data_IF_122594766817
#
_entry.id   IF_122594766817
#
_cell.length_a   1.000
_cell.length_b   1.000
_cell.length_c   1.000
_cell.angle_alpha   90.00
_cell.angle_beta   90.00
_cell.angle_gamma   90.00
#
_symmetry.space_group_name_H-M   'P 1'
#
loop_
_entity.id
_entity.type
_entity.pdbx_description
1 polymer ?
#
# COMPACT_ATOMS: atom_id res chain seq x y z
N UNK A 1 38.36 43.26 -15.02
CA UNK A 1 37.66 43.65 -13.80
C UNK A 1 36.67 42.22 -13.59
N UNK A 2 36.19 41.74 -12.62
CA UNK A 2 35.79 40.55 -12.09
C UNK A 2 33.99 40.49 -12.37
N UNK A 3 33.59 39.70 -12.71
CA UNK A 3 32.47 39.68 -12.52
C UNK A 3 31.99 37.81 -12.62
N UNK A 4 31.25 37.56 -11.42
CA UNK A 4 30.78 36.50 -11.52
C UNK A 4 29.41 36.47 -11.29
N UNK A 5 28.80 35.43 -11.78
CA UNK A 5 27.13 35.05 -11.34
C UNK A 5 26.21 34.38 -12.48
N UNK A 6 26.32 33.04 -12.83
CA UNK A 6 25.79 31.73 -11.77
C UNK A 6 24.16 31.97 -12.16
N UNK A 7 23.65 31.35 -13.15
CA UNK A 7 22.21 30.63 -13.05
C UNK A 7 22.00 29.63 -14.11
N UNK A 8 22.27 28.39 -14.21
CA UNK A 8 21.94 27.30 -15.23
C UNK A 8 21.77 26.08 -14.59
N UNK A 9 21.64 26.08 -13.50
CA UNK A 9 21.83 24.42 -12.78
C UNK A 9 19.84 24.20 -12.42
N UNK A 10 18.99 25.04 -12.66
CA UNK A 10 17.49 24.90 -12.32
C UNK A 10 16.74 24.00 -13.26
N UNK A 11 17.30 23.56 -14.18
CA UNK A 11 16.26 23.16 -15.21
C UNK A 11 17.00 21.41 -15.15
N UNK A 12 17.70 21.25 -15.03
CA UNK A 12 18.66 20.02 -14.93
C UNK A 12 18.04 18.96 -13.97
N UNK A 13 17.94 20.15 -12.53
CA UNK A 13 17.48 19.95 -11.22
C UNK A 13 15.99 19.39 -11.15
N UNK A 14 15.29 20.40 -12.20
CA UNK A 14 14.01 19.91 -11.89
C UNK A 14 13.67 18.84 -12.82
N UNK A 15 14.24 18.07 -13.98
CA UNK A 15 13.99 17.29 -15.29
C UNK A 15 14.81 15.74 -13.94
N UNK A 16 15.39 15.71 -13.33
CA UNK A 16 15.77 15.22 -11.94
C UNK A 16 14.83 14.32 -11.42
N UNK A 17 14.10 15.60 -10.61
CA UNK A 17 12.61 15.31 -9.84
C UNK A 17 11.69 15.21 -10.83
N UNK A 18 11.39 15.35 -11.86
CA UNK A 18 10.61 14.99 -12.35
C UNK A 18 10.77 13.61 -13.52
N UNK A 19 12.05 13.06 -13.60
CA UNK A 19 11.67 11.58 -13.81
C UNK A 19 11.57 10.60 -12.42
N UNK A 20 11.93 11.42 -11.37
CA UNK A 20 11.76 11.08 -9.90
C UNK A 20 10.21 10.29 -9.06
N UNK A 21 9.13 10.67 -10.09
CA UNK A 21 7.77 11.07 -9.96
C UNK A 21 7.06 10.62 -10.41
N UNK A 22 6.17 9.30 -11.01
CA UNK A 22 5.27 8.28 -10.92
C UNK A 22 5.92 7.35 -11.58
N UNK A 23 5.05 6.06 -10.92
CA UNK A 23 5.15 4.76 -11.32
C UNK A 23 6.09 4.49 -12.50
N UNK A 24 7.06 3.38 -12.37
CA UNK A 24 7.39 3.00 -13.78
C UNK A 24 6.37 2.34 -15.10
N UNK A 25 5.38 2.09 -14.36
CA UNK A 25 3.85 1.66 -15.69
C UNK A 25 3.46 3.16 -16.67
N UNK A 26 3.82 4.35 -16.01
CA UNK A 26 3.53 5.55 -16.82
C UNK A 26 4.25 6.23 -17.52
N UNK A 27 5.32 5.62 -18.20
CA UNK A 27 6.59 6.09 -18.71
C UNK A 27 6.53 5.32 -20.40
N UNK A 28 5.55 4.50 -20.66
CA UNK A 28 5.27 3.96 -21.91
C UNK A 28 6.65 3.06 -22.62
N UNK A 29 7.64 2.78 -21.32
CA UNK A 29 8.57 1.53 -21.20
C UNK A 29 7.76 -0.01 -21.34
N UNK A 30 6.82 -0.44 -22.06
CA UNK A 30 7.03 -1.33 -21.88
C UNK A 30 8.81 -2.23 -22.11
N UNK A 31 8.90 -2.05 -20.73
CA UNK A 31 10.28 -2.35 -20.43
C UNK A 31 10.51 -4.47 -20.61
N UNK A 32 11.57 -4.56 -21.47
CA UNK A 32 11.19 -5.86 -21.70
C UNK A 32 11.71 -6.61 -21.20
N UNK A 33 10.91 -7.30 -19.76
CA UNK A 33 10.95 -8.46 -19.05
C UNK A 33 12.27 -9.06 -19.26
N UNK A 34 13.69 -8.83 -19.34
CA UNK A 34 14.60 -9.47 -19.15
C UNK A 34 15.08 -10.78 -18.48
N UNK A 35 15.49 -11.55 -19.22
CA UNK A 35 15.78 -12.40 -18.03
C UNK A 35 16.43 -12.49 -16.37
N UNK A 36 17.24 -11.40 -16.11
CA UNK A 36 17.32 -10.46 -15.08
C UNK A 36 16.35 -10.12 -14.01
N UNK A 37 15.33 -9.62 -15.09
CA UNK A 37 13.90 -9.43 -14.48
C UNK A 37 13.20 -10.39 -13.70
N UNK A 38 13.29 -11.87 -14.28
CA UNK A 38 12.72 -12.67 -13.74
C UNK A 38 13.31 -13.58 -12.40
N UNK A 39 14.80 -13.41 -12.66
CA UNK A 39 15.76 -13.77 -11.58
C UNK A 39 14.60 -13.00 -10.19
N UNK A 40 14.15 -11.74 -10.33
CA UNK A 40 13.45 -11.04 -9.25
C UNK A 40 12.11 -11.61 -8.60
N UNK A 41 11.54 -12.66 -9.66
CA UNK A 41 10.03 -13.13 -9.28
C UNK A 41 9.76 -13.62 -8.10
N UNK A 42 10.37 -14.50 -7.79
CA UNK A 42 10.29 -14.92 -6.12
C UNK A 42 10.36 -14.33 -5.01
N UNK A 43 12.03 -13.50 -5.00
CA UNK A 43 12.06 -12.51 -3.90
C UNK A 43 10.88 -11.33 -3.92
N UNK A 44 10.36 -10.85 -5.01
CA UNK A 44 9.12 -9.69 -5.52
C UNK A 44 7.43 -10.34 -4.55
N UNK A 45 7.82 -11.66 -4.72
CA UNK A 45 6.42 -12.32 -4.61
C UNK A 45 7.07 -12.74 -2.72
N UNK A 46 7.87 -12.62 -2.45
CA UNK A 46 7.76 -13.21 -1.02
C UNK A 46 7.63 -11.85 -0.30
N UNK A 47 8.43 -10.76 -1.14
CA UNK A 47 8.14 -9.30 -0.57
C UNK A 47 6.71 -8.86 -0.37
N UNK A 48 5.98 -9.26 -1.54
CA UNK A 48 3.98 -8.78 -1.75
C UNK A 48 3.45 -9.78 -0.63
N UNK A 49 4.04 -11.03 -0.63
CA UNK A 49 3.48 -12.31 0.71
C UNK A 49 3.92 -11.57 1.80
N UNK A 50 4.74 -11.01 2.38
CA UNK A 50 5.19 -10.38 3.70
C UNK A 50 4.38 -9.36 3.79
N UNK A 51 3.88 -8.29 3.08
CA UNK A 51 3.04 -7.58 2.89
C UNK A 51 1.36 -7.93 3.48
N UNK A 52 0.84 -9.03 2.28
CA UNK A 52 -0.26 -9.25 2.22
C UNK A 52 -0.59 -10.41 3.88
N UNK A 53 0.70 -10.85 4.69
CA UNK A 53 0.29 -11.31 6.20
C UNK A 53 0.36 -10.21 7.39
N UNK A 54 1.49 -8.81 7.08
CA UNK A 54 1.54 -8.09 7.41
C UNK A 54 -0.05 -7.10 7.59
N UNK A 55 -0.76 -7.35 6.73
CA UNK A 55 -1.90 -6.52 6.35
C UNK A 55 -2.87 -7.04 7.31
N UNK A 56 -3.19 -8.69 6.68
CA UNK A 56 -4.22 -9.41 7.00
C UNK A 56 -4.33 -9.19 8.88
N UNK A 57 -2.52 -9.72 9.27
CA UNK A 57 -2.55 -9.73 10.65
C UNK A 57 -2.77 -8.43 11.77
N UNK A 58 -2.71 -7.46 10.88
CA UNK A 58 -2.42 -5.89 11.49
C UNK A 58 -3.99 -5.41 11.43
N UNK A 59 -4.93 -5.65 10.37
CA UNK A 59 -6.39 -5.84 10.34
C UNK A 59 -6.97 -6.76 10.78
N UNK A 60 -6.92 -7.60 10.88
CA UNK A 60 -7.67 -8.65 11.58
C UNK A 60 -7.91 -8.35 13.32
N UNK A 61 -6.98 -7.62 13.78
CA UNK A 61 -6.39 -7.32 15.26
C UNK A 61 -6.43 -5.89 15.95
N UNK A 62 -6.61 -5.12 14.84
CA UNK A 62 -6.77 -3.60 14.46
C UNK A 62 -8.43 -3.32 15.14
N UNK A 63 -8.51 -3.30 16.97
CA UNK A 63 -9.76 -2.58 17.51
C UNK A 63 -9.62 -0.84 17.41
N UNK A 64 -10.64 -0.92 16.39
CA UNK A 64 -10.89 0.62 15.95
C UNK A 64 -12.12 1.56 16.53
N UNK A 65 -12.18 0.73 17.27
CA UNK A 65 -13.90 1.28 17.99
C UNK A 65 -13.39 2.15 19.62
N UNK A 66 -11.74 2.63 20.14
CA UNK A 66 -11.49 3.39 20.97
C UNK A 66 -10.78 4.38 20.06
N UNK A 67 -10.43 4.08 19.32
CA UNK A 67 -9.36 5.10 18.36
C UNK A 67 -10.23 6.39 17.91
N UNK A 68 -9.60 7.64 17.90
CA UNK A 68 -9.71 9.23 18.01
C UNK A 68 -9.94 8.90 16.06
N UNK A 69 -10.27 10.20 15.27
CA UNK A 69 -10.47 10.21 13.98
C UNK A 69 -9.23 10.69 13.65
N UNK A 70 -8.19 11.34 13.83
CA UNK A 70 -6.55 11.29 13.30
C UNK A 70 -6.05 9.98 13.47
N UNK A 71 -6.18 9.14 14.47
CA UNK A 71 -5.66 7.69 14.76
C UNK A 71 -6.04 6.93 13.88
N UNK A 72 -7.39 6.82 13.28
CA UNK A 72 -8.01 6.06 12.83
C UNK A 72 -7.65 6.33 11.07
N UNK A 73 -7.45 8.19 10.61
CA UNK A 73 -6.89 8.36 9.72
C UNK A 73 -5.59 7.89 9.29
N UNK A 74 -4.86 7.73 10.05
CA UNK A 74 -3.09 7.64 10.41
C UNK A 74 -3.09 5.90 9.42
N UNK A 75 -3.89 4.86 10.34
CA UNK A 75 -3.75 4.17 10.30
C UNK A 75 -4.70 3.37 8.71
N UNK A 76 -5.90 3.73 8.30
CA UNK A 76 -6.09 3.88 6.75
C UNK A 76 -5.17 3.97 5.64
N UNK A 77 -4.65 5.17 6.27
CA UNK A 77 -3.58 5.80 5.40
C UNK A 77 -2.48 4.81 5.37
N UNK A 78 -2.42 3.84 6.41
CA UNK A 78 -0.79 3.33 6.70
C UNK A 78 -1.03 2.24 5.90
N UNK A 79 -2.65 1.33 6.08
CA UNK A 79 -2.66 0.04 5.39
C UNK A 79 -3.13 0.51 3.53
N UNK A 80 -3.44 1.67 3.25
CA UNK A 80 -3.27 1.81 1.74
C UNK A 80 -2.31 2.18 1.44
N UNK A 81 -0.91 2.51 1.84
CA UNK A 81 0.32 3.06 1.51
C UNK A 81 0.93 0.91 1.54
N UNK A 82 0.53 -0.27 2.35
CA UNK A 82 0.89 -0.94 2.33
C UNK A 82 -0.16 -2.04 1.14
N UNK A 83 -1.52 -1.47 0.41
CA UNK A 83 -1.69 -2.11 -0.50
C UNK A 83 -1.25 -1.69 -1.46
N UNK A 84 -0.37 -0.25 -1.75
CA UNK A 84 -0.14 -0.11 -3.09
C UNK A 84 1.26 -0.71 -3.28
N UNK A 85 1.53 -1.01 -2.25
CA UNK A 85 3.29 -1.88 -2.55
C UNK A 85 2.68 -3.68 -2.82
N UNK A 86 2.00 -3.60 -2.31
CA UNK A 86 1.18 -5.23 -2.75
C UNK A 86 0.92 -5.09 -4.05
N UNK A 87 -0.28 -4.22 -4.70
CA UNK A 87 -1.04 -3.72 -6.29
C UNK A 87 0.49 -3.84 -6.89
N UNK A 88 1.46 -2.67 -6.49
CA UNK A 88 3.07 -2.78 -7.61
C UNK A 88 3.85 -3.98 -7.84
N UNK A 89 3.76 -5.20 -6.62
CA UNK A 89 4.46 -6.47 -6.48
C UNK A 89 3.29 -7.38 -7.31
N UNK A 90 2.08 -7.33 -7.25
CA UNK A 90 1.43 -8.50 -7.73
C UNK A 90 1.60 -7.58 -9.51
N UNK A 91 0.98 -6.77 -9.96
CA UNK A 91 1.17 -5.75 -11.10
C UNK A 91 3.11 -6.44 -11.57
N UNK A 92 4.17 -6.70 -11.24
CA UNK A 92 5.42 -6.92 -11.74
C UNK A 92 5.26 -8.17 -12.06
N UNK A 93 4.92 -9.40 -10.63
CA UNK A 93 4.23 -10.69 -10.65
C UNK A 93 3.77 -11.32 -12.48
N UNK A 94 2.59 -10.52 -12.79
CA UNK A 94 1.53 -10.74 -12.99
C UNK A 94 1.98 -10.18 -14.94
N UNK A 95 2.46 -9.23 -15.21
CA UNK A 95 3.73 -8.84 -16.04
C UNK A 95 4.73 -10.28 -16.46
N UNK A 96 5.24 -10.63 -15.40
CA UNK A 96 7.19 -11.63 -15.76
C UNK A 96 5.68 -12.87 -15.95
N UNK A 97 4.61 -13.23 -15.39
CA UNK A 97 3.68 -14.10 -15.07
C UNK A 97 3.36 -14.27 -17.04
N UNK A 98 2.48 -13.39 -17.36
CA UNK A 98 2.39 -13.45 -18.99
C UNK A 98 3.23 -13.87 -20.12
N UNK A 99 4.45 -12.84 -19.63
CA UNK A 99 5.92 -13.16 -20.45
C UNK A 99 6.11 -14.68 -20.68
N UNK A 100 6.44 -15.55 -19.33
CA UNK A 100 7.26 -16.74 -19.48
C UNK A 100 5.72 -17.68 -19.13
N UNK A 101 4.65 -17.74 -19.53
CA UNK A 101 3.34 -18.74 -18.93
C UNK A 101 3.46 -19.54 -17.90
N UNK A 102 4.28 -19.28 -17.03
CA UNK A 102 4.18 -20.47 -15.79
C UNK A 102 3.01 -20.13 -14.83
N UNK A 103 2.07 -19.53 -15.11
CA UNK A 103 0.67 -19.61 -14.33
C UNK A 103 1.15 -19.03 -12.38
N UNK A 104 1.27 -18.19 -12.50
CA UNK A 104 1.84 -17.32 -11.58
C UNK A 104 1.49 -16.66 -10.90
N UNK A 105 0.06 -16.12 -11.09
CA UNK A 105 -0.77 -14.91 -10.56
C UNK A 105 -1.93 -14.93 -11.44
N UNK A 106 -2.85 -14.03 -10.91
CA UNK A 106 -4.44 -14.51 -11.01
C UNK A 106 -4.67 -12.80 -11.18
N UNK A 107 -5.06 -12.71 -12.41
CA UNK A 107 -5.39 -11.38 -12.26
C UNK A 107 -6.44 -10.33 -11.72
N UNK A 108 -7.61 -11.68 -11.02
CA UNK A 108 -8.35 -11.60 -9.98
C UNK A 108 -7.74 -11.25 -8.70
N UNK A 109 -6.65 -11.19 -8.67
CA UNK A 109 -5.64 -11.25 -7.20
C UNK A 109 -5.46 -9.34 -7.46
N UNK A 110 -5.41 -9.47 -8.13
CA UNK A 110 -5.00 -7.60 -8.87
C UNK A 110 -5.84 -6.98 -8.90
N UNK A 111 -7.37 -7.32 -9.41
CA UNK A 111 -8.50 -6.21 -8.79
C UNK A 111 -8.57 -6.53 -7.68
N UNK A 112 -8.48 -7.10 -6.94
CA UNK A 112 -8.95 -7.50 -5.30
C UNK A 112 -8.23 -6.65 -4.47
N UNK A 113 -6.75 -6.79 -4.61
CA UNK A 113 -5.99 -5.31 -4.02
C UNK A 113 -6.47 -3.96 -4.38
N UNK A 114 -6.79 -3.71 -5.80
CA UNK A 114 -7.34 -2.83 -5.96
C UNK A 114 -8.34 -2.11 -5.54
N UNK A 115 -9.58 -2.96 -5.39
CA UNK A 115 -10.73 -3.15 -4.98
C UNK A 115 -10.59 -2.57 -3.14
N UNK A 116 -9.66 -3.15 -2.40
CA UNK A 116 -9.41 -2.97 -1.03
C UNK A 116 -8.69 -1.43 -0.58
N UNK A 117 -7.61 -1.07 -1.40
CA UNK A 117 -7.47 0.27 -1.48
C UNK A 117 -8.05 1.51 -1.93
N UNK A 118 -9.30 0.77 -2.75
CA UNK A 118 -10.45 1.74 -2.80
C UNK A 118 -11.44 2.02 -1.74
N UNK A 119 -11.47 0.84 -1.01
CA UNK A 119 -12.06 0.81 0.15
C UNK A 119 -11.67 1.41 1.46
N UNK A 120 -10.04 1.27 1.75
CA UNK A 120 -9.52 2.08 2.65
C UNK A 120 -9.08 3.62 1.87
N UNK A 121 -9.21 4.09 0.98
CA UNK A 121 -9.21 5.41 0.73
C UNK A 121 -10.46 6.26 0.67
N UNK A 122 -11.60 5.25 0.66
CA UNK A 122 -12.75 6.10 1.31
C UNK A 122 -12.86 6.37 2.76
N UNK A 123 -12.73 4.95 3.57
CA UNK A 123 -12.10 5.30 5.07
C UNK A 123 -11.41 6.06 5.15
N UNK A 124 -10.15 6.59 4.87
CA UNK A 124 -9.44 7.85 5.27
C UNK A 124 -9.89 8.82 5.06
N UNK A 125 -10.46 9.40 3.44
CA UNK A 125 -11.66 10.29 2.80
C UNK A 125 -12.39 10.46 4.18
N UNK A 126 -12.97 9.94 4.83
CA UNK A 126 -14.05 9.60 5.71
C UNK A 126 -13.69 10.40 6.79
N UNK A 127 -12.31 9.95 7.32
CA UNK A 127 -11.67 10.07 8.32
C UNK A 127 -11.41 11.48 8.44
N UNK A 128 -10.41 11.83 7.75
CA UNK A 128 -10.28 13.30 7.11
C UNK A 128 -11.59 14.51 7.13
N UNK A 129 -12.37 13.93 6.20
CA UNK A 129 -13.54 14.97 6.71
C UNK A 129 -14.33 15.38 8.02
N UNK A 130 -14.05 13.84 9.29
CA UNK A 130 -14.19 14.51 10.54
C UNK A 130 -13.13 15.00 11.05
N UNK A 131 -12.09 14.97 11.12
CA UNK A 131 -11.17 15.80 11.58
C UNK A 131 -11.15 17.22 10.94
N UNK A 132 -11.55 17.66 10.06
CA UNK A 132 -12.08 19.00 9.32
C UNK A 132 -13.27 19.27 9.55
N UNK A 133 -14.17 18.63 10.21
CA UNK A 133 -15.74 19.10 10.88
C UNK A 133 -15.71 20.33 11.05
N UNK A 134 -15.01 21.06 11.86
CA UNK A 134 -14.97 22.37 12.64
C UNK A 134 -15.05 23.46 11.33
N UNK A 135 -13.70 23.37 10.40
CA UNK A 135 -13.46 23.79 9.87
C UNK A 135 -14.45 23.85 7.98
N UNK A 136 -15.03 22.65 7.79
CA UNK A 136 -16.03 23.00 7.36
C UNK A 136 -17.35 23.49 7.57
N UNK A 137 -17.74 23.42 8.78
CA UNK A 137 -18.93 24.04 9.55
C UNK A 137 -18.59 25.79 9.34
N UNK A 138 -17.60 26.00 9.28
CA UNK A 138 -17.03 27.68 9.08
C UNK A 138 -17.04 28.26 7.74
N UNK A 139 -17.62 27.56 6.51
CA UNK A 139 -17.74 27.92 5.65
C UNK A 139 -18.84 28.38 5.14
N UNK A 140 -18.75 30.21 4.54
CA UNK A 140 -19.64 30.42 4.04
C UNK A 140 -19.91 29.89 2.79
N UNK A 141 -21.54 30.07 2.67
CA UNK A 141 -22.38 29.72 1.61
C UNK A 141 -22.16 27.99 0.87
N UNK A 142 -21.64 27.07 2.19
CA UNK A 142 -21.97 25.85 1.82
C UNK A 142 -23.96 25.06 2.05
N UNK A 143 -24.61 24.61 0.49
CA UNK A 143 -25.66 24.17 1.04
C UNK A 143 -25.77 23.23 2.14
N UNK A 144 -24.60 22.49 2.10
CA UNK A 144 -24.56 21.00 2.92
C UNK A 144 -24.48 21.87 4.41
N UNK A 145 -24.98 22.48 4.88
CA UNK A 145 -24.85 22.59 6.76
C UNK A 145 -26.33 21.50 7.09
N UNK A 146 -27.15 21.20 6.33
CA UNK A 146 -28.12 19.91 6.34
C UNK A 146 -27.25 18.65 6.40
N UNK A 147 -26.17 18.32 5.78
CA UNK A 147 -25.48 16.83 5.09
C UNK A 147 -24.71 17.05 6.37
N UNK A 148 -23.77 17.82 6.57
CA UNK A 148 -22.96 18.04 7.66
C UNK A 148 -23.07 17.86 9.07
N UNK A 149 -24.28 18.38 9.10
CA UNK A 149 -25.09 18.38 10.20
C UNK A 149 -25.51 16.82 10.37
N UNK A 150 -25.91 16.04 9.88
CA UNK A 150 -26.27 14.57 9.71
C UNK A 150 -24.81 13.60 9.76
N UNK A 151 -24.17 14.19 9.39
CA UNK A 151 -22.52 13.65 9.03
C UNK A 151 -22.20 12.35 10.69
N UNK A 152 -22.66 13.22 11.37
CA UNK A 152 -21.69 12.46 13.03
C UNK A 152 -23.19 11.59 13.57
N UNK A 153 -24.47 11.48 12.62
CA UNK A 153 -25.13 9.74 12.69
C UNK A 153 -25.04 8.95 11.41
N UNK A 154 -24.42 9.71 10.24
CA UNK A 154 -23.97 8.62 9.26
C UNK A 154 -22.61 8.26 9.14
N UNK A 155 -21.87 9.11 9.80
CA UNK A 155 -20.36 8.60 9.95
C UNK A 155 -20.10 7.25 10.46
N UNK A 156 -20.73 7.21 11.55
CA UNK A 156 -20.12 6.10 12.44
C UNK A 156 -20.82 4.80 11.79
N UNK A 157 -21.95 4.70 11.24
CA UNK A 157 -22.78 3.97 10.43
C UNK A 157 -22.08 3.41 9.28
N UNK A 158 -21.65 4.41 8.61
CA UNK A 158 -20.92 4.22 7.37
C UNK A 158 -19.81 3.13 7.45
N UNK A 159 -18.74 4.22 8.42
CA UNK A 159 -17.77 2.93 8.87
C UNK A 159 -17.79 1.83 9.26
N UNK A 160 -18.36 1.78 10.12
CA UNK A 160 -18.80 0.63 10.27
C UNK A 160 -19.21 -0.78 9.40
N UNK A 161 -20.01 0.02 8.59
CA UNK A 161 -20.73 -1.12 7.58
C UNK A 161 -19.42 -0.91 6.50
N UNK A 162 -18.43 -0.23 6.19
CA UNK A 162 -17.38 -0.43 5.33
C UNK A 162 -15.89 -1.37 5.97
N UNK A 163 -16.01 -1.19 7.39
CA UNK A 163 -15.07 -1.97 8.14
C UNK A 163 -15.66 -3.38 7.82
N UNK A 164 -17.06 -3.36 8.47
CA UNK A 164 -17.69 -4.91 8.64
C UNK A 164 -17.27 -5.62 6.99
N UNK A 165 -18.05 -5.21 5.95
CA UNK A 165 -17.20 -5.64 4.59
C UNK A 165 -16.38 -5.82 4.39
N UNK A 166 -15.33 -5.09 4.61
CA UNK A 166 -13.74 -5.40 4.11
C UNK A 166 -13.34 -6.42 5.22
N UNK A 167 -13.68 -6.35 6.40
CA UNK A 167 -13.52 -8.15 7.52
C UNK A 167 -13.89 -9.39 7.14
N UNK A 168 -14.93 -8.61 6.34
CA UNK A 168 -16.15 -10.27 6.14
C UNK A 168 -15.22 -10.67 4.21
N UNK A 169 -15.09 -9.30 3.66
CA UNK A 169 -14.16 -9.85 2.26
C UNK A 169 -12.89 -10.09 2.57
N UNK A 170 -12.11 -9.68 3.70
CA UNK A 170 -11.07 -10.36 4.06
C UNK A 170 -10.98 -12.29 4.53
N UNK A 171 -12.18 -12.05 5.70
CA UNK A 171 -12.27 -13.52 5.89
C UNK A 171 -12.32 -14.38 4.59
N UNK A 172 -13.07 -14.36 3.83
CA UNK A 172 -13.51 -15.26 2.99
C UNK A 172 -12.35 -15.31 1.62
N UNK A 173 -11.65 -14.37 1.92
CA UNK A 173 -10.56 -14.36 0.71
C UNK A 173 -9.21 -14.89 0.94
N UNK A 174 -8.95 -14.22 2.51
CA UNK A 174 -7.76 -14.82 3.30
C UNK A 174 -7.33 -16.67 3.12
N UNK A 175 -8.05 -17.32 3.23
CA UNK A 175 -7.96 -18.86 2.97
C UNK A 175 -7.73 -19.55 1.05
N UNK A 176 -8.07 -18.26 0.74
CA UNK A 176 -8.37 -18.76 -0.92
C UNK A 176 -6.48 -18.08 -1.60
N UNK A 177 -6.42 -16.87 -0.90
CA UNK A 177 -5.02 -16.55 -0.94
C UNK A 177 -4.04 -17.11 -0.59
N UNK A 178 -3.86 -17.87 1.06
CA UNK A 178 -2.96 -18.39 1.24
C UNK A 178 -2.72 -19.68 0.72
N UNK A 179 -4.15 -20.55 0.61
CA UNK A 179 -3.69 -21.53 -0.31
C UNK A 179 -3.45 -21.53 -1.86
N UNK A 180 -3.55 -20.22 -2.26
CA UNK A 180 -3.09 -19.94 -3.69
C UNK A 180 -1.55 -19.83 -3.61
N UNK A 181 -0.92 -19.06 -2.70
CA UNK A 181 0.41 -18.78 -2.07
C UNK A 181 1.10 -20.09 -2.13
N UNK A 182 0.60 -21.19 -1.35
CA UNK A 182 1.02 -22.81 -1.01
C UNK A 182 1.33 -23.16 -2.50
N UNK A 183 -0.06 -23.50 -3.13
CA UNK A 183 0.25 -23.68 -4.82
C UNK A 183 1.17 -23.88 -5.72
N UNK A 184 1.24 -22.08 -5.76
CA UNK A 184 2.29 -21.42 -6.67
C UNK A 184 3.59 -21.60 -6.02
N UNK A 185 4.14 -22.01 -4.42
CA UNK A 185 5.34 -22.37 -4.07
C UNK A 185 5.61 -23.61 -4.58
N UNK A 186 4.77 -24.51 -4.52
CA UNK A 186 4.88 -25.85 -5.20
C UNK A 186 5.76 -26.03 -6.76
N UNK A 187 5.11 -24.95 -7.43
CA UNK A 187 5.76 -24.91 -9.00
C UNK A 187 7.38 -23.80 -9.42
N UNK A 188 7.99 -23.85 -8.08
CA UNK A 188 9.20 -23.30 -7.73
C UNK A 188 10.23 -24.59 -8.13
N UNK A 189 11.25 -23.55 -8.47
CA UNK A 189 12.59 -24.64 -8.93
C UNK A 189 13.11 -24.73 -7.22
N UNK A 190 13.81 -25.74 -6.89
CA UNK A 190 14.65 -25.46 -5.84
C UNK A 190 15.73 -24.33 -5.12
N UNK A 191 16.20 -23.71 -6.11
CA UNK A 191 16.45 -22.01 -6.36
C UNK A 191 16.11 -21.04 -6.01
N UNK A 192 14.74 -21.55 -6.68
CA UNK A 192 13.81 -20.56 -6.50
C UNK A 192 12.70 -20.70 -5.09
N UNK A 193 13.06 -21.66 -4.28
CA UNK A 193 11.94 -21.50 -3.20
C UNK A 193 13.35 -20.76 -2.15
N UNK A 194 14.23 -21.38 -2.32
CA UNK A 194 15.23 -20.89 -0.93
C UNK A 194 15.43 -19.23 -1.53
N UNK A 195 15.36 -18.94 -2.47
CA UNK A 195 15.16 -17.29 -2.70
C UNK A 195 13.94 -16.92 -2.19
N UNK A 196 12.71 -17.23 -2.51
CA UNK A 196 12.00 -17.12 -1.53
C UNK A 196 11.54 -16.69 -0.37
N UNK A 197 11.75 -17.73 0.39
CA UNK A 197 11.90 -18.19 1.73
C UNK A 197 12.90 -17.36 2.56
N UNK A 198 13.89 -16.77 2.24
CA UNK A 198 15.07 -16.19 2.61
C UNK A 198 14.40 -14.66 2.05
N UNK A 199 14.01 -14.09 1.17
CA UNK A 199 13.26 -12.92 1.18
C UNK A 199 12.34 -12.59 2.22
N UNK A 200 11.50 -13.67 1.60
CA UNK A 200 9.77 -13.48 2.87
C UNK A 200 9.94 -13.80 4.21
N UNK A 201 11.24 -14.22 5.19
CA UNK A 201 11.66 -14.13 6.58
C UNK A 201 12.07 -12.72 6.24
N UNK A 202 13.01 -11.88 5.88
CA UNK A 202 13.61 -10.67 5.28
C UNK A 202 12.50 -9.37 5.53
N UNK A 203 11.64 -9.61 4.29
CA UNK A 203 10.64 -8.66 4.93
C UNK A 203 9.60 -9.00 5.97
N UNK A 204 9.28 -9.97 6.26
CA UNK A 204 7.83 -10.54 7.48
C UNK A 204 8.86 -9.76 8.67
N UNK A 205 10.14 -9.69 8.63
CA UNK A 205 10.68 -9.28 10.18
C UNK A 205 10.56 -7.57 10.41
N UNK A 206 11.16 -7.00 9.05
CA UNK A 206 10.85 -5.80 8.01
C UNK A 206 10.02 -4.62 8.18
N UNK A 207 8.94 -5.70 7.75
CA UNK A 207 7.48 -4.89 8.28
C UNK A 207 7.09 -5.21 9.45
N UNK A 208 7.26 -5.93 10.28
CA UNK A 208 6.51 -5.73 11.34
C UNK A 208 7.59 -5.00 12.23
N UNK A 209 8.30 -4.31 12.22
CA UNK A 209 8.95 -3.24 13.13
C UNK A 209 8.58 -1.70 12.41
N UNK A 210 8.04 -2.02 11.33
CA UNK A 210 7.62 -0.95 10.89
C UNK A 210 6.00 -0.30 11.48
N UNK A 211 5.40 -1.36 11.70
CA UNK A 211 4.07 -1.02 12.26
C UNK A 211 3.87 -0.96 14.03
N UNK A 212 5.18 -1.90 14.54
CA UNK A 212 5.37 -1.88 15.67
C UNK A 212 6.40 -0.62 16.26
N UNK A 213 5.94 0.27 16.52
CA UNK A 213 7.55 1.02 17.04
C UNK A 213 7.46 0.34 18.15
N UNK A 214 8.19 -0.37 19.23
CA UNK A 214 8.52 -0.64 20.14
C UNK A 214 8.92 0.67 21.31
N UNK A 215 8.26 1.37 21.71
CA UNK A 215 8.57 2.74 22.53
C UNK A 215 9.82 2.85 22.86
N UNK A 216 11.03 1.56 23.27
CA UNK A 216 11.80 1.66 23.44
C UNK A 216 13.05 2.21 22.53
N UNK A 217 13.42 2.94 22.04
CA UNK A 217 15.20 2.99 21.54
C UNK A 217 15.06 3.18 19.67
N UNK A 218 14.85 4.27 19.45
CA UNK A 218 15.18 5.07 18.13
C UNK A 218 15.80 6.00 18.42
N UNK A 219 16.58 6.43 19.18
CA UNK A 219 17.48 7.24 19.56
C UNK A 219 18.30 7.27 17.89
N UNK A 220 18.65 8.27 17.40
CA UNK A 220 19.18 8.66 16.09
C UNK A 220 19.19 7.82 14.56
N UNK A 221 17.89 8.48 14.11
CA UNK A 221 18.00 8.26 12.53
C UNK A 221 17.41 9.52 11.92
N UNK A 222 17.11 10.68 12.55
CA UNK A 222 17.09 12.25 11.99
C UNK A 222 17.95 13.25 12.45
N UNK A 223 19.39 12.44 11.47
CA UNK A 223 20.53 13.83 11.47
C UNK A 223 21.09 13.40 9.96
N UNK A 224 20.56 13.22 9.12
CA UNK A 224 21.47 13.59 7.76
C UNK A 224 20.70 13.80 6.17
N UNK A 225 19.87 15.11 6.25
CA UNK A 225 19.94 15.57 4.95
C UNK A 225 19.00 16.79 5.27
#
# INVERSE_FOLDING_TARGET
>A
MKEKKKITDSTESQKRLFLRMKSPSAFGAARRFDSASFMNVPPEMARRDAAYSLFFNFFRNCDLSGKSAPERFRIYSSIRQILVLIEEKTEFILNADTIEKRNLENIGTLVFVRLLQKYFAALADLAGIHMDRDSLEQMPDLPAFEIFSNLPKTYPSCEDSLIAAVRSLLMQTYHYLLNEKVERCKRFSKSDSERYERAYSFYSDYYRELLDPQPNERKDFCNEF
#
